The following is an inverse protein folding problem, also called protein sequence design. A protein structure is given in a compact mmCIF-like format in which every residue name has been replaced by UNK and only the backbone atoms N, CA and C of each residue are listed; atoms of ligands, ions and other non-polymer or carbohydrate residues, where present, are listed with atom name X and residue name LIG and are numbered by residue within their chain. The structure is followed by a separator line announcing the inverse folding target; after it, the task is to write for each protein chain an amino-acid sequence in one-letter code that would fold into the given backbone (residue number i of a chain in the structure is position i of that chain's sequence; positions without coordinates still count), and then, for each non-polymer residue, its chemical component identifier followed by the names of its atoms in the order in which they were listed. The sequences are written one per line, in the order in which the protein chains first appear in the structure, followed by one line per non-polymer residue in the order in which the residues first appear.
data_IF_463978116175
#
_entry.id   IF_463978116175
#
_cell.length_a   1.000
_cell.length_b   1.000
_cell.length_c   1.000
_cell.angle_alpha   90.00
_cell.angle_beta   90.00
_cell.angle_gamma   90.00
#
_symmetry.space_group_name_H-M   'P 1'
#
loop_
_entity.id
_entity.type
_entity.pdbx_description
1 polymer ?
#
# COMPACT_ATOMS: atom_id res chain seq x y z
N UNK A 1 4.51 -39.96 1.31
CA UNK A 1 5.18 -40.34 2.01
C UNK A 1 6.00 -38.84 2.43
N UNK A 2 5.81 -38.99 3.83
CA UNK A 2 6.26 -37.55 4.58
C UNK A 2 7.49 -37.13 4.35
N UNK A 3 8.00 -35.85 3.95
CA UNK A 3 9.13 -35.73 3.60
C UNK A 3 9.59 -35.01 4.93
N UNK A 4 10.82 -34.89 5.44
CA UNK A 4 11.96 -34.48 6.46
C UNK A 4 11.06 -32.93 6.97
N UNK A 5 10.85 -32.47 5.80
CA UNK A 5 10.42 -31.08 6.06
C UNK A 5 8.62 -31.15 7.09
N UNK A 6 8.11 -31.80 6.43
CA UNK A 6 6.55 -32.10 6.96
C UNK A 6 6.61 -32.97 8.42
N UNK A 7 7.55 -33.19 9.03
CA UNK A 7 8.44 -34.12 9.74
C UNK A 7 8.46 -32.63 11.15
N UNK A 8 9.54 -32.06 10.51
CA UNK A 8 10.00 -31.22 11.25
C UNK A 8 8.69 -29.90 11.62
N UNK A 9 8.28 -29.77 10.66
CA UNK A 9 7.23 -28.53 10.72
C UNK A 9 6.51 -28.85 11.78
N UNK A 10 5.34 -30.25 11.91
CA UNK A 10 5.06 -31.00 12.87
C UNK A 10 5.36 -30.93 13.83
N UNK A 11 6.46 -30.97 14.41
CA UNK A 11 7.11 -30.86 15.49
C UNK A 11 6.78 -29.37 16.35
N UNK A 12 7.48 -28.73 15.19
CA UNK A 12 7.84 -26.88 15.44
C UNK A 12 6.49 -26.51 15.54
N UNK A 13 5.22 -27.05 15.30
CA UNK A 13 3.82 -26.68 15.82
C UNK A 13 3.29 -27.71 17.04
N UNK A 14 3.87 -28.95 17.09
CA UNK A 14 3.39 -29.50 18.29
C UNK A 14 4.33 -29.08 19.86
N UNK A 15 5.50 -28.69 19.01
CA UNK A 15 6.19 -27.45 20.93
C UNK A 15 5.60 -26.38 20.97
N UNK A 16 5.09 -25.86 19.48
CA UNK A 16 3.97 -24.21 20.17
C UNK A 16 2.91 -24.81 20.66
N UNK A 17 2.29 -25.49 20.21
CA UNK A 17 1.36 -26.12 21.38
C UNK A 17 1.56 -26.40 22.33
N UNK A 18 2.24 -27.08 22.53
CA UNK A 18 2.48 -27.62 23.98
C UNK A 18 3.12 -26.38 24.95
N UNK A 19 3.83 -25.07 24.22
CA UNK A 19 3.79 -24.16 25.20
C UNK A 19 2.92 -23.06 25.16
N UNK A 20 1.94 -23.04 24.18
CA UNK A 20 1.13 -21.66 24.49
C UNK A 20 -0.50 -22.32 24.01
N UNK A 21 -0.40 -23.55 23.87
CA UNK A 21 -2.04 -23.85 23.48
C UNK A 21 -2.54 -23.63 24.61
N UNK A 22 -2.52 -23.50 25.53
CA UNK A 22 -3.68 -22.92 27.14
C UNK A 22 -3.44 -21.84 26.61
N UNK A 23 -2.95 -20.84 26.17
CA UNK A 23 -3.09 -18.93 26.13
C UNK A 23 -4.02 -18.65 24.99
N UNK A 24 -4.27 -19.74 24.20
CA UNK A 24 -5.47 -20.02 23.04
C UNK A 24 -6.76 -19.59 22.76
N UNK A 25 -7.19 -20.20 24.33
CA UNK A 25 -8.57 -20.42 24.88
C UNK A 25 -8.91 -21.61 25.32
N UNK A 26 -10.06 -21.87 25.60
CA UNK A 26 -10.59 -23.37 25.85
C UNK A 26 -11.41 -23.72 24.18
N UNK A 27 -10.79 -24.05 23.56
CA UNK A 27 -11.44 -25.24 22.63
C UNK A 27 -10.18 -24.85 21.83
N UNK A 28 -9.79 -26.64 21.17
CA UNK A 28 -8.81 -26.80 20.27
C UNK A 28 -8.97 -25.95 18.92
N UNK A 29 -10.37 -26.00 18.74
CA UNK A 29 -10.45 -24.84 17.15
C UNK A 29 -9.94 -23.26 17.02
N UNK A 30 -9.68 -22.22 18.08
CA UNK A 30 -9.62 -21.77 18.38
C UNK A 30 -8.07 -21.41 17.33
N UNK A 31 -7.03 -22.09 17.83
CA UNK A 31 -5.50 -22.40 17.29
C UNK A 31 -5.73 -23.09 15.65
N UNK A 32 -6.53 -23.99 15.55
CA UNK A 32 -6.40 -24.32 14.28
C UNK A 32 -7.16 -23.19 12.82
N UNK A 33 -7.65 -22.45 13.49
CA UNK A 33 -8.44 -21.35 12.27
C UNK A 33 -7.34 -20.31 12.57
N UNK A 34 -6.96 -19.77 13.75
CA UNK A 34 -5.70 -18.77 13.96
C UNK A 34 -4.24 -19.32 12.87
N UNK A 35 -4.06 -20.26 12.54
CA UNK A 35 -3.53 -20.80 11.74
C UNK A 35 -3.60 -20.80 10.37
N UNK A 36 -4.75 -21.49 10.01
CA UNK A 36 -5.17 -21.80 8.72
C UNK A 36 -5.20 -20.46 8.09
N UNK A 37 -5.67 -18.91 8.73
CA UNK A 37 -5.67 -17.56 8.39
C UNK A 37 -4.34 -17.40 8.15
N UNK A 38 -3.08 -17.60 8.91
CA UNK A 38 -1.86 -17.49 8.85
C UNK A 38 -1.11 -18.17 8.06
N UNK A 39 -1.67 -19.38 7.27
CA UNK A 39 -0.97 -19.92 6.00
C UNK A 39 -2.01 -19.59 5.00
N UNK A 40 -3.36 -19.43 5.22
CA UNK A 40 -3.71 -18.29 3.96
C UNK A 40 -2.92 -17.36 3.48
N UNK A 41 -2.93 -16.33 4.45
CA UNK A 41 -1.83 -15.17 4.21
C UNK A 41 -0.68 -15.16 3.88
N UNK A 42 -0.04 -15.97 4.15
CA UNK A 42 1.44 -16.70 3.96
C UNK A 42 1.56 -16.88 2.32
N UNK A 43 0.07 -17.74 1.93
CA UNK A 43 0.22 -18.37 0.43
C UNK A 43 -0.30 -16.78 -0.41
N UNK A 44 -0.88 -16.26 -0.45
CA UNK A 44 -1.71 -14.65 -0.84
C UNK A 44 -0.25 -14.02 -1.11
N UNK A 45 0.55 -13.64 -0.06
CA UNK A 45 2.03 -13.00 -0.19
C UNK A 45 2.71 -13.69 -0.75
N UNK A 46 2.91 -15.16 -1.02
CA UNK A 46 3.91 -15.93 -1.70
C UNK A 46 3.72 -16.13 -3.21
N UNK A 47 2.28 -15.88 -3.70
CA UNK A 47 1.63 -16.17 -4.65
C UNK A 47 1.87 -14.91 -5.66
N UNK A 48 1.85 -13.60 -4.75
CA UNK A 48 2.42 -12.40 -5.46
C UNK A 48 3.60 -12.27 -6.10
N UNK A 49 4.61 -12.71 -5.05
CA UNK A 49 5.97 -12.76 -5.47
C UNK A 49 6.36 -14.15 -6.26
N UNK A 50 5.45 -14.62 -7.02
CA UNK A 50 5.80 -15.61 -7.66
C UNK A 50 5.18 -15.38 -9.32
N UNK A 51 3.63 -15.03 -9.36
CA UNK A 51 2.74 -14.77 -10.52
C UNK A 51 2.89 -13.21 -10.73
N UNK A 52 2.82 -12.54 -9.95
CA UNK A 52 2.64 -11.12 -10.03
C UNK A 52 1.28 -10.51 -9.25
N UNK A 53 1.05 -9.11 -8.45
CA UNK A 53 0.06 -8.88 -7.88
C UNK A 53 -0.98 -8.96 -8.54
N UNK A 54 -0.91 -8.68 -10.20
CA UNK A 54 -2.14 -7.84 -10.94
C UNK A 54 -2.55 -9.74 -11.66
N UNK A 55 -2.27 -11.09 -10.77
CA UNK A 55 -2.70 -12.15 -11.70
C UNK A 55 -3.60 -12.79 -10.65
N UNK A 56 -4.75 -13.22 -11.71
CA UNK A 56 -6.01 -13.82 -11.33
C UNK A 56 -5.94 -14.83 -9.90
N UNK A 57 -4.71 -15.58 -10.19
CA UNK A 57 -4.07 -16.42 -9.12
C UNK A 57 -3.78 -15.60 -8.04
N UNK A 58 -3.05 -14.58 -7.80
CA UNK A 58 -3.13 -13.76 -6.54
C UNK A 58 -4.45 -12.83 -5.74
N UNK A 59 -5.33 -12.76 -6.83
CA UNK A 59 -6.66 -12.19 -6.64
C UNK A 59 -7.66 -13.18 -5.86
N UNK A 60 -7.21 -15.02 -6.20
CA UNK A 60 -7.97 -16.15 -6.07
C UNK A 60 -7.64 -15.89 -4.32
N UNK A 61 -6.15 -15.67 -4.59
CA UNK A 61 -6.03 -16.17 -2.92
C UNK A 61 -5.99 -15.29 -1.99
N UNK A 62 -6.33 -14.50 -2.10
CA UNK A 62 -6.25 -12.87 -1.51
C UNK A 62 -8.03 -13.05 -1.16
N UNK A 63 -9.08 -13.38 -2.21
CA UNK A 63 -10.16 -13.64 -1.73
C UNK A 63 -10.70 -14.70 -1.18
N UNK A 64 -9.94 -15.65 -0.90
CA UNK A 64 -10.25 -17.04 -0.27
C UNK A 64 -9.98 -16.48 1.19
N UNK A 65 -8.74 -15.59 1.72
CA UNK A 65 -8.60 -15.37 2.53
C UNK A 65 -9.22 -14.32 3.70
N UNK A 66 -10.02 -13.66 2.98
CA UNK A 66 -11.03 -12.72 2.92
C UNK A 66 -12.68 -12.96 3.29
N UNK A 67 -12.83 -14.43 2.43
CA UNK A 67 -14.00 -15.29 2.46
C UNK A 67 -13.89 -16.09 4.02
N UNK A 68 -12.57 -16.04 4.78
CA UNK A 68 -12.19 -17.50 5.42
C UNK A 68 -11.98 -16.55 6.79
N UNK A 69 -11.56 -15.20 6.56
CA UNK A 69 -11.29 -14.39 8.27
C UNK A 69 -12.84 -13.68 8.09
N UNK A 70 -14.08 -13.94 6.84
CA UNK A 70 -15.39 -13.39 7.41
C UNK A 70 -15.58 -14.20 8.06
N UNK A 71 -15.95 -15.54 7.08
CA UNK A 71 -16.23 -16.79 8.09
C UNK A 71 -15.84 -17.19 9.63
N UNK A 72 -14.79 -16.67 9.89
CA UNK A 72 -14.42 -17.19 11.20
C UNK A 72 -14.44 -15.93 12.10
N UNK A 73 -15.33 -14.71 11.83
CA UNK A 73 -16.08 -13.79 12.36
C UNK A 73 -15.22 -12.91 12.89
N UNK A 74 -13.57 -12.54 12.09
CA UNK A 74 -12.47 -11.87 12.89
C UNK A 74 -12.79 -10.37 12.37
N UNK A 75 -13.63 -10.25 11.28
CA UNK A 75 -14.02 -8.90 10.80
C UNK A 75 -15.06 -8.18 12.06
N UNK A 76 -15.33 -8.95 12.96
CA UNK A 76 -16.38 -8.47 13.76
C UNK A 76 -15.97 -8.61 15.01
N UNK A 77 -14.86 -8.46 15.54
CA UNK A 77 -14.00 -8.73 17.08
C UNK A 77 -14.01 -7.41 17.86
N UNK A 78 -15.11 -6.74 18.09
CA UNK A 78 -15.66 -5.80 18.99
C UNK A 78 -16.03 -6.00 20.06
N UNK A 79 -15.79 -5.43 20.81
CA UNK A 79 -16.77 -5.59 22.33
C UNK A 79 -17.92 -5.96 22.04
N UNK A 80 -18.47 -7.28 22.76
CA UNK A 80 -19.90 -7.32 22.40
C UNK A 80 -21.22 -6.39 23.30
N UNK A 81 -20.09 -5.79 24.74
CA UNK A 81 -20.62 -5.03 25.68
C UNK A 81 -20.09 -3.69 25.49
N UNK A 82 -20.47 -2.56 25.08
CA UNK A 82 -19.40 -1.31 24.54
C UNK A 82 -18.71 -1.14 25.84
N UNK A 83 -19.43 -1.11 27.40
CA UNK A 83 -19.14 -0.46 28.52
C UNK A 83 -17.96 -1.54 29.38
N UNK A 84 -17.72 -3.09 28.80
CA UNK A 84 -17.08 -4.08 29.46
C UNK A 84 -15.41 -3.43 29.20
N UNK A 85 -14.18 -3.42 30.00
CA UNK A 85 -13.31 -2.94 29.78
C UNK A 85 -12.59 -4.08 28.82
N UNK A 86 -12.04 -3.65 27.96
CA UNK A 86 -11.11 -4.72 27.57
C UNK A 86 -10.27 -5.56 27.87
N UNK A 87 -10.05 -6.67 27.36
CA UNK A 87 -9.48 -7.54 28.81
C UNK A 87 -8.16 -7.97 27.36
N UNK A 88 -7.26 -7.84 26.90
CA UNK A 88 -6.28 -8.38 25.94
C UNK A 88 -6.00 -9.95 26.59
N UNK A 89 -6.27 -10.95 25.27
CA UNK A 89 -5.39 -11.94 25.83
C UNK A 89 -4.16 -12.71 24.53
N UNK A 90 -3.34 -13.33 24.23
CA UNK A 90 -2.83 -13.89 22.60
C UNK A 90 -3.87 -13.95 22.17
N UNK A 91 -4.85 -14.71 22.13
CA UNK A 91 -5.92 -15.07 20.74
C UNK A 91 -6.66 -13.82 20.47
N UNK A 92 -6.72 -12.72 21.88
CA UNK A 92 -7.79 -11.71 20.95
C UNK A 92 -6.83 -10.56 19.99
N UNK A 93 -5.34 -10.50 20.20
CA UNK A 93 -4.72 -9.81 19.60
C UNK A 93 -3.93 -10.21 18.22
N UNK A 94 -3.95 -11.59 18.59
CA UNK A 94 -3.64 -12.19 17.75
C UNK A 94 -4.56 -12.12 16.46
N UNK A 95 -5.94 -12.11 16.51
CA UNK A 95 -7.11 -12.33 15.48
C UNK A 95 -7.13 -10.46 15.48
N UNK A 96 -6.67 -9.90 16.24
CA UNK A 96 -6.72 -8.21 15.29
C UNK A 96 -5.86 -7.96 14.80
N UNK A 97 -4.54 -8.43 14.68
CA UNK A 97 -3.09 -8.81 13.86
C UNK A 97 -3.77 -9.16 12.76
N UNK A 98 -4.25 -10.35 13.01
CA UNK A 98 -4.21 -11.02 11.26
C UNK A 98 -5.60 -10.32 10.84
N UNK A 99 -6.40 -10.01 11.36
CA UNK A 99 -7.46 -9.41 10.73
C UNK A 99 -6.72 -7.72 10.19
N UNK A 100 -6.30 -6.93 11.12
CA UNK A 100 -5.59 -5.88 10.37
C UNK A 100 -4.27 -6.07 9.40
N UNK A 101 -3.60 -6.82 9.27
CA UNK A 101 -2.59 -7.06 8.05
C UNK A 101 -3.53 -7.82 7.00
N UNK A 102 -4.41 -8.61 7.10
CA UNK A 102 -5.11 -9.04 6.07
C UNK A 102 -6.14 -7.53 5.41
N UNK A 103 -6.52 -6.77 6.09
CA UNK A 103 -7.38 -5.55 5.68
C UNK A 103 -6.00 -5.17 4.99
N UNK A 104 -5.31 -4.25 5.45
CA UNK A 104 -4.34 -3.63 4.73
C UNK A 104 -3.34 -3.98 3.34
N UNK A 105 -3.09 -5.53 3.68
CA UNK A 105 -2.68 -6.28 2.34
C UNK A 105 -3.63 -6.20 1.09
N UNK A 106 -4.86 -6.51 1.52
CA UNK A 106 -5.99 -6.42 0.69
C UNK A 106 -6.44 -4.86 -0.23
N UNK A 107 -6.45 -3.82 1.02
CA UNK A 107 -6.68 -2.31 0.77
C UNK A 107 -5.02 -2.40 -0.33
N UNK A 108 -3.97 -3.02 -0.37
CA UNK A 108 -2.73 -2.36 -1.23
C UNK A 108 -2.66 -3.41 -2.30
N UNK A 109 -3.85 -4.37 -2.58
CA UNK A 109 -3.95 -5.02 -3.52
C UNK A 109 -5.36 -4.02 -4.65
N UNK A 110 -6.20 -3.83 -3.93
CA UNK A 110 -7.35 -2.51 -4.68
C UNK A 110 -6.16 -1.81 -4.86
N UNK A 111 -5.64 -1.46 -4.30
CA UNK A 111 -5.24 0.05 -5.25
C UNK A 111 -3.97 -0.12 -5.98
N UNK A 112 -3.58 -1.46 -6.73
CA UNK A 112 -2.60 -2.33 -7.86
C UNK A 112 -3.63 -2.06 -9.06
N UNK A 113 -4.99 -3.05 -8.26
CA UNK A 113 -5.61 -3.65 -9.13
C UNK A 113 -6.99 -3.22 -9.52
N UNK A 114 -7.18 -2.07 -9.36
CA UNK A 114 -8.85 -1.54 -9.27
C UNK A 114 -10.06 -2.08 -9.04
N UNK A 115 -9.26 -3.23 -8.52
CA UNK A 115 -10.53 -4.25 -8.73
C UNK A 115 -11.50 -3.34 -7.19
N UNK A 116 -13.04 -3.81 -7.27
CA UNK A 116 -14.12 -3.45 -6.08
C UNK A 116 -13.33 -4.08 -4.33
N UNK A 117 -13.11 -3.37 -3.62
CA UNK A 117 -12.81 -3.86 -2.59
C UNK A 117 -13.78 -5.31 -1.99
N UNK A 118 -13.26 -6.35 -1.53
CA UNK A 118 -13.91 -7.47 -0.75
C UNK A 118 -14.44 -7.22 0.61
N UNK A 119 -13.45 -6.12 1.34
CA UNK A 119 -13.61 -6.00 2.50
C UNK A 119 -15.08 -4.53 2.26
N UNK A 120 -15.55 -4.30 3.80
CA UNK A 120 -16.56 -3.12 3.74
C UNK A 120 -16.09 -2.69 4.94
N UNK A 121 -15.66 -1.36 5.48
CA UNK A 121 -16.35 -1.12 6.88
C UNK A 121 -17.71 -0.96 7.77
N UNK A 122 -18.63 -1.14 6.45
CA UNK A 122 -20.00 -1.18 7.18
C UNK A 122 -19.92 -2.47 7.80
N UNK A 123 -19.74 -3.47 7.28
CA UNK A 123 -19.47 -4.96 7.95
C UNK A 123 -18.37 -5.21 8.96
N UNK A 124 -17.14 -4.72 9.19
CA UNK A 124 -15.95 -4.95 10.07
C UNK A 124 -16.42 -3.85 11.19
N UNK A 125 -15.99 -4.49 12.26
CA UNK A 125 -15.99 -3.56 13.98
C UNK A 125 -14.76 -3.90 14.35
N UNK A 126 -13.74 -5.21 13.75
CA UNK A 126 -12.57 -5.55 14.64
C UNK A 126 -12.09 -4.08 14.82
N UNK A 127 -11.59 -4.05 16.28
CA UNK A 127 -10.68 -2.65 16.91
C UNK A 127 -8.97 -3.01 16.35
N UNK A 128 -8.42 -2.04 16.08
CA UNK A 128 -7.04 -2.01 16.01
C UNK A 128 -6.26 -3.00 17.35
N UNK A 129 -5.13 -3.64 16.78
CA UNK A 129 -4.41 -4.29 17.50
C UNK A 129 -3.37 -3.72 18.29
N UNK A 130 -3.40 -3.81 19.47
CA UNK A 130 -2.69 -3.10 20.68
C UNK A 130 -1.10 -3.22 20.48
N UNK A 131 -0.23 -2.00 20.52
CA UNK A 131 1.07 -2.05 20.02
C UNK A 131 1.72 -2.49 21.09
N UNK A 132 2.07 -3.62 21.41
CA UNK A 132 2.38 -4.73 22.38
C UNK A 132 3.84 -5.13 21.53
N UNK A 133 4.58 -5.83 22.44
CA UNK A 133 6.17 -6.43 21.59
C UNK A 133 5.78 -7.64 21.65
N UNK A 134 5.94 -8.14 20.67
CA UNK A 134 5.20 -9.95 20.26
C UNK A 134 5.74 -10.64 21.46
N UNK A 135 6.96 -10.75 21.97
CA UNK A 135 7.72 -11.71 23.06
C UNK A 135 6.71 -11.38 24.42
N UNK A 136 6.65 -10.46 24.80
CA UNK A 136 5.63 -9.70 26.05
C UNK A 136 4.37 -10.29 25.22
N UNK A 137 3.68 -10.46 24.17
CA UNK A 137 2.52 -11.08 23.98
C UNK A 137 2.25 -12.68 23.94
N UNK A 138 3.49 -13.01 23.79
CA UNK A 138 3.64 -14.32 24.18
C UNK A 138 4.19 -15.44 25.02
N UNK A 139 4.24 -13.77 26.40
CA UNK A 139 4.73 -14.10 27.74
C UNK A 139 3.58 -15.12 28.78
N UNK A 140 3.33 -14.97 29.48
CA UNK A 140 2.28 -15.09 30.45
C UNK A 140 1.55 -14.16 30.93
N UNK A 141 0.56 -14.57 31.09
CA UNK A 141 -0.71 -13.64 31.74
C UNK A 141 -0.80 -12.10 32.36
N UNK A 142 0.24 -12.72 33.36
CA UNK A 142 0.84 -11.55 34.31
C UNK A 142 1.52 -10.61 33.76
N UNK A 143 2.56 -11.48 32.53
CA UNK A 143 3.30 -10.42 31.79
C UNK A 143 2.37 -9.31 30.86
N UNK A 144 1.66 -10.13 30.25
CA UNK A 144 0.70 -9.63 29.73
C UNK A 144 -0.11 -8.29 30.04
N UNK A 145 -0.62 -8.71 30.83
CA UNK A 145 -1.16 -7.68 32.04
C UNK A 145 -0.40 -6.22 32.58
N UNK A 146 0.66 -6.19 32.80
CA UNK A 146 1.88 -5.48 32.80
C UNK A 146 2.24 -4.68 32.06
N UNK A 147 2.12 -5.18 30.49
CA UNK A 147 2.80 -4.78 29.06
C UNK A 147 1.91 -3.92 28.81
N UNK A 148 0.43 -4.14 29.46
CA UNK A 148 -0.93 -3.55 28.66
C UNK A 148 -1.09 -1.95 29.89
N UNK A 149 -0.33 -1.76 31.04
CA UNK A 149 -0.24 -0.94 31.24
C UNK A 149 0.56 0.46 30.58
N UNK A 150 1.54 -0.05 29.72
CA UNK A 150 2.18 0.82 29.06
C UNK A 150 1.88 1.11 27.37
N UNK A 151 0.41 0.61 27.18
CA UNK A 151 -0.20 1.04 25.95
C UNK A 151 -1.38 2.43 26.77
N UNK A 152 -0.95 3.29 25.95
CA UNK A 152 -2.02 4.37 25.71
C UNK A 152 -3.82 4.44 25.56
N UNK A 153 -4.54 5.64 25.85
CA UNK A 153 -5.55 5.18 25.55
C UNK A 153 -6.33 5.04 24.09
N UNK A 154 -5.07 5.27 23.26
CA UNK A 154 -5.21 5.19 21.89
C UNK A 154 -4.83 3.96 21.18
N UNK A 155 -3.78 3.04 22.06
CA UNK A 155 -3.58 1.40 21.54
C UNK A 155 -1.95 1.92 21.40
N UNK A 156 -1.72 2.89 21.66
CA UNK A 156 -0.09 2.90 20.77
C UNK A 156 1.04 2.71 22.41
N UNK A 157 2.12 2.00 22.65
CA UNK A 157 2.84 1.91 23.21
C UNK A 157 3.63 3.09 24.01
N UNK A 158 3.89 3.45 25.12
CA UNK A 158 4.23 4.39 25.61
C UNK A 158 5.38 4.28 25.60
N UNK A 159 6.13 3.67 25.30
CA UNK A 159 7.87 3.31 25.63
C UNK A 159 8.52 4.01 24.60
N UNK A 160 7.98 4.56 23.30
CA UNK A 160 7.93 5.32 22.01
C UNK A 160 8.81 4.19 21.51
N UNK A 161 8.89 2.56 21.66
CA UNK A 161 9.58 1.30 20.39
C UNK A 161 9.12 1.08 19.46
N UNK A 162 9.62 0.74 18.81
CA UNK A 162 9.03 0.09 17.43
C UNK A 162 8.96 -1.33 17.79
N UNK A 163 7.97 -1.76 16.94
CA UNK A 163 7.30 -2.93 17.20
C UNK A 163 6.45 -3.35 15.91
N UNK A 164 6.43 -4.56 15.16
CA UNK A 164 5.75 -5.48 14.15
C UNK A 164 4.34 -5.03 14.52
N UNK A 165 3.52 -4.71 15.33
CA UNK A 165 2.62 -4.47 15.86
C UNK A 165 2.14 -2.88 15.95
N UNK A 166 3.11 -1.66 16.05
CA UNK A 166 3.42 -0.11 15.96
C UNK A 166 3.18 -0.08 14.50
N UNK A 167 4.04 -1.01 13.46
CA UNK A 167 3.79 -0.60 11.66
C UNK A 167 2.20 -1.28 11.36
N UNK A 168 1.90 -2.08 11.59
CA UNK A 168 0.54 -2.73 10.98
C UNK A 168 -0.44 -2.12 12.16
N UNK A 169 -0.49 -1.34 13.02
CA UNK A 169 -1.49 -0.58 13.35
C UNK A 169 -1.28 0.51 12.61
N UNK A 170 -0.35 1.48 12.50
CA UNK A 170 -0.34 2.57 11.51
C UNK A 170 -0.65 2.23 10.07
N UNK A 171 -0.35 1.18 9.42
CA UNK A 171 -0.31 1.11 8.10
C UNK A 171 -2.64 0.68 8.05
N UNK A 172 -2.86 0.47 9.06
CA UNK A 172 -4.34 -0.11 9.09
C UNK A 172 -5.32 1.54 9.20
N UNK A 173 -4.51 2.36 9.47
CA UNK A 173 -5.09 3.36 9.93
C UNK A 173 -5.24 4.13 8.55
N UNK A 174 -4.21 4.18 7.50
CA UNK A 174 -3.96 5.12 6.34
C UNK A 174 -4.91 4.25 5.34
N UNK A 175 -4.75 2.76 5.93
CA UNK A 175 -5.76 1.60 4.73
C UNK A 175 -7.30 1.88 5.14
N UNK A 176 -7.94 2.46 6.14
CA UNK A 176 -9.22 2.62 6.58
C UNK A 176 -9.95 4.05 6.14
N UNK A 177 -8.48 5.11 5.58
CA UNK A 177 -9.00 6.55 4.95
C UNK A 177 -8.91 5.57 3.69
N UNK A 178 -8.04 4.57 3.16
CA UNK A 178 -8.02 4.47 1.73
C UNK A 178 -9.05 3.50 1.27
N UNK A 179 -9.96 2.70 2.08
CA UNK A 179 -10.96 2.10 1.61
C UNK A 179 -12.36 2.88 1.47
N UNK A 180 -12.19 4.29 2.13
CA UNK A 180 -13.14 5.58 1.97
C UNK A 180 -12.97 5.68 0.45
N UNK A 181 -11.85 6.00 0.26
CA UNK A 181 -11.41 6.45 -0.80
C UNK A 181 -12.13 5.72 -1.82
N UNK A 182 -11.90 4.23 -2.09
CA UNK A 182 -12.14 3.26 -3.10
C UNK A 182 -13.52 3.36 -2.75
N UNK A 183 -14.03 3.49 -2.16
CA UNK A 183 -15.77 3.70 -2.00
C UNK A 183 -16.49 4.44 -2.27
N UNK A 184 -15.50 5.80 -2.54
CA UNK A 184 -16.26 6.85 -3.57
C UNK A 184 -15.79 6.74 -4.78
N UNK A 185 -14.37 6.55 -4.91
CA UNK A 185 -14.07 6.14 -6.61
C UNK A 185 -15.06 4.83 -7.21
N UNK A 186 -14.43 3.81 -6.45
CA UNK A 186 -15.35 2.64 -7.08
C UNK A 186 -17.17 2.46 -7.06
N UNK A 187 -17.07 3.29 -6.76
CA UNK A 187 -18.61 3.37 -6.16
C UNK A 187 -19.43 4.02 -7.27
N UNK A 188 -20.68 4.28 -7.19
CA UNK A 188 -21.45 4.78 -8.51
C UNK A 188 -20.88 6.83 -7.85
N UNK A 189 -19.77 7.03 -8.44
CA UNK A 189 -18.77 8.69 -7.78
C UNK A 189 -19.72 9.50 -8.24
N UNK A 190 -20.91 9.80 -9.69
CA UNK A 190 -21.66 10.67 -9.93
C UNK A 190 -22.78 11.41 -8.78
N UNK A 191 -22.48 10.88 -7.33
CA UNK A 191 -23.68 10.99 -6.63
C UNK A 191 -22.82 11.35 -5.08
N UNK A 192 -21.72 11.45 -4.63
CA UNK A 192 -20.83 11.91 -3.79
C UNK A 192 -20.10 13.12 -3.68
N UNK A 193 -20.52 13.94 -2.74
CA UNK A 193 -20.76 15.31 -2.18
C UNK A 193 -19.09 15.81 -2.26
N UNK A 194 -18.67 16.61 -2.68
CA UNK A 194 -17.55 17.09 -2.66
C UNK A 194 -17.04 17.32 -0.87
N UNK A 195 -18.04 18.03 -0.74
CA UNK A 195 -17.79 17.86 0.78
C UNK A 195 -17.23 16.63 1.67
N UNK A 196 -17.44 15.28 1.18
CA UNK A 196 -17.07 14.26 1.94
C UNK A 196 -15.43 13.96 1.51
N UNK A 197 -15.33 14.65 -0.02
CA UNK A 197 -13.62 14.47 -0.29
C UNK A 197 -13.04 15.41 0.37
N UNK A 198 -13.40 16.66 0.80
CA UNK A 198 -12.70 17.47 1.57
C UNK A 198 -12.60 16.79 3.19
N UNK A 199 -13.39 16.78 3.72
CA UNK A 199 -13.28 15.94 4.23
C UNK A 199 -12.19 14.69 4.40
N UNK A 200 -11.77 14.06 3.93
CA UNK A 200 -11.77 12.68 3.66
C UNK A 200 -9.62 13.36 3.24
N UNK A 201 -9.65 14.63 2.93
CA UNK A 201 -8.51 15.50 2.73
C UNK A 201 -8.07 15.78 4.12
N UNK A 202 -9.23 16.07 5.14
CA UNK A 202 -8.90 16.70 6.16
C UNK A 202 -8.59 16.07 6.83
N UNK A 203 -8.87 14.54 7.08
CA UNK A 203 -8.72 13.37 7.58
C UNK A 203 -7.24 12.81 7.89
N UNK A 204 -6.91 13.04 6.47
CA UNK A 204 -5.81 12.18 6.10
C UNK A 204 -4.15 13.44 6.65
N UNK A 205 -4.77 14.47 6.20
CA UNK A 205 -4.02 15.41 7.05
C UNK A 205 -3.56 15.28 8.31
N UNK A 206 -4.89 15.15 9.39
CA UNK A 206 -4.69 14.91 10.76
C UNK A 206 -4.04 13.54 11.36
N UNK A 207 -4.14 12.77 10.17
CA UNK A 207 -3.33 11.51 10.78
C UNK A 207 -2.28 11.49 10.94
N UNK A 208 -1.31 12.12 10.34
CA UNK A 208 0.34 12.10 10.62
C UNK A 208 0.27 12.25 12.22
N UNK A 209 -0.96 13.65 12.67
CA UNK A 209 -0.58 14.01 14.18
C UNK A 209 -0.61 12.91 15.23
N UNK A 210 -1.61 11.62 14.60
CA UNK A 210 -1.90 10.50 15.69
C UNK A 210 -1.03 9.50 15.63
N UNK A 211 0.50 9.74 14.56
CA UNK A 211 1.53 8.59 14.44
C UNK A 211 2.26 8.48 15.22
N UNK A 212 2.93 7.34 16.24
CA UNK A 212 4.06 7.71 16.92
C UNK A 212 5.57 8.46 16.16
N UNK A 213 5.88 9.16 17.18
CA UNK A 213 7.81 9.58 16.40
C UNK A 213 8.33 8.58 15.55
N UNK A 214 8.41 7.46 16.13
CA UNK A 214 9.18 6.51 15.80
C UNK A 214 8.92 5.83 14.13
N UNK A 215 7.83 6.16 13.64
CA UNK A 215 6.92 6.25 12.34
C UNK A 215 7.16 7.37 11.26
N UNK A 216 7.35 8.46 12.15
CA UNK A 216 7.61 10.09 11.41
C UNK A 216 8.77 9.88 10.37
N UNK A 217 9.25 9.88 9.00
CA UNK A 217 10.18 10.11 8.36
C UNK A 217 10.69 11.44 8.40
N UNK A 218 12.28 11.65 8.69
CA UNK A 218 12.83 12.50 9.08
C UNK A 218 14.06 13.03 7.81
N UNK A 219 13.79 14.09 7.38
CA UNK A 219 15.39 14.59 6.64
C UNK A 219 16.92 13.89 7.13
N UNK A 220 17.61 12.80 6.58
CA UNK A 220 18.76 12.35 6.74
C UNK A 220 18.63 10.98 7.07
N UNK A 221 17.07 10.51 7.50
CA UNK A 221 17.12 8.89 7.83
C UNK A 221 17.96 8.16 6.91
N UNK A 222 18.00 8.05 5.56
CA UNK A 222 18.58 7.98 4.83
C UNK A 222 20.18 7.62 5.05
N UNK A 223 20.45 8.88 5.58
CA UNK A 223 22.07 8.75 6.00
C UNK A 223 22.42 8.33 7.51
N UNK A 224 21.48 8.12 8.17
CA UNK A 224 21.47 7.49 9.15
C UNK A 224 21.57 6.45 9.61
N UNK A 225 23.10 5.51 10.08
CA UNK A 225 23.17 4.44 10.02
C UNK A 225 22.81 3.79 11.33
N UNK A 226 22.74 4.74 12.20
CA UNK A 226 22.47 4.17 13.69
C UNK A 226 21.05 3.87 13.17
N UNK A 227 20.40 4.39 12.58
CA UNK A 227 18.67 3.77 12.23
C UNK A 227 18.46 2.62 11.85
N UNK A 228 17.71 1.36 12.17
CA UNK A 228 18.08 0.33 12.16
C UNK A 228 17.05 0.04 10.82
N UNK A 229 17.24 -0.46 9.86
CA UNK A 229 16.93 -0.79 8.65
C UNK A 229 15.02 -0.99 8.23
N UNK A 230 15.16 -1.49 9.41
CA UNK A 230 13.39 -1.86 9.40
C UNK A 230 12.76 -0.96 9.56
N UNK A 231 13.01 0.12 10.86
CA UNK A 231 12.55 1.40 10.98
C UNK A 231 12.54 2.19 9.63
N UNK A 232 13.60 2.37 9.12
CA UNK A 232 13.50 3.06 7.85
C UNK A 232 12.67 2.96 6.38
N UNK A 233 12.92 0.84 6.80
CA UNK A 233 11.96 1.13 5.40
C UNK A 233 10.28 1.20 6.00
N UNK A 234 10.12 0.93 7.47
CA UNK A 234 8.84 1.47 7.71
C UNK A 234 8.28 3.10 7.75
N UNK A 235 9.15 3.62 7.53
CA UNK A 235 9.18 5.07 7.75
C UNK A 235 8.92 5.68 6.35
N UNK A 236 9.75 5.35 5.48
CA UNK A 236 9.54 5.23 4.16
C UNK A 236 8.39 4.77 3.70
N UNK A 237 7.61 3.54 4.01
CA UNK A 237 6.44 2.95 4.01
C UNK A 237 4.91 3.57 4.55
N UNK A 238 5.13 4.25 5.39
CA UNK A 238 4.11 5.02 5.62
C UNK A 238 4.28 5.96 4.98
N UNK A 239 4.81 6.83 5.02
CA UNK A 239 5.15 8.10 4.21
C UNK A 239 4.76 8.17 2.48
N UNK A 240 4.69 6.76 1.69
CA UNK A 240 4.22 6.64 0.64
C UNK A 240 3.24 6.51 0.27
N UNK A 241 2.40 5.81 1.33
CA UNK A 241 1.27 5.13 1.69
C UNK A 241 0.07 6.56 1.86
N UNK A 242 0.78 7.05 3.22
CA UNK A 242 0.68 8.59 3.14
C UNK A 242 0.07 10.12 1.82
N UNK A 243 1.00 9.73 0.92
CA UNK A 243 1.29 10.40 -0.62
C UNK A 243 0.43 9.60 -1.52
N UNK A 244 0.16 8.38 -1.28
CA UNK A 244 -0.58 7.66 -2.25
C UNK A 244 -2.03 8.23 -2.07
N UNK A 245 -2.53 7.75 -0.85
CA UNK A 245 -4.11 8.50 0.22
C UNK A 245 -4.12 10.01 -0.90
N UNK A 246 -3.04 10.82 -0.42
CA UNK A 246 -3.56 12.33 -1.28
C UNK A 246 -3.60 12.26 -2.85
N UNK A 247 -2.73 11.64 -3.02
CA UNK A 247 -2.67 11.40 -4.53
C UNK A 247 -4.08 11.24 -4.99
N UNK A 248 -4.70 9.84 -4.55
CA UNK A 248 -6.00 9.76 -5.20
C UNK A 248 -7.50 10.61 -4.82
N UNK A 249 -7.10 11.21 -3.36
CA UNK A 249 -7.77 12.36 -2.95
C UNK A 249 -7.88 13.40 -4.01
N UNK A 250 -6.23 14.00 -4.10
CA UNK A 250 -6.54 15.19 -5.10
C UNK A 250 -7.26 14.70 -6.48
N UNK A 251 -6.78 13.72 -6.94
CA UNK A 251 -7.19 13.08 -8.14
C UNK A 251 -8.69 13.14 -8.49
N UNK A 252 -9.66 12.51 -7.20
CA UNK A 252 -10.95 12.43 -7.28
C UNK A 252 -11.42 14.17 -7.28
N UNK A 253 -10.97 14.88 -6.19
CA UNK A 253 -11.33 16.61 -6.26
C UNK A 253 -11.46 16.97 -7.69
N UNK A 254 -10.39 17.03 -8.34
CA UNK A 254 -10.12 17.18 -9.70
C UNK A 254 -11.38 16.29 -10.60
N UNK A 255 -11.66 15.67 -10.51
CA UNK A 255 -12.86 14.76 -11.42
C UNK A 255 -14.20 15.30 -11.21
N UNK A 256 -14.05 15.89 -9.25
CA UNK A 256 -15.32 16.25 -8.90
C UNK A 256 -15.53 17.53 -9.49
N UNK A 257 -14.55 18.47 -10.33
CA UNK A 257 -14.66 19.60 -10.74
C UNK A 257 -13.85 21.07 -9.94
N UNK A 258 -12.94 20.30 -8.75
CA UNK A 258 -12.78 21.06 -8.08
C UNK A 258 -10.89 21.48 -8.56
N UNK A 259 -10.86 22.82 -8.77
CA UNK A 259 -9.48 23.21 -9.27
C UNK A 259 -8.23 22.80 -8.44
N UNK A 260 -7.61 22.57 -9.44
CA UNK A 260 -6.11 22.03 -9.50
C UNK A 260 -5.13 23.00 -8.68
N UNK A 261 -5.06 22.78 -7.41
CA UNK A 261 -4.21 23.65 -6.59
C UNK A 261 -2.43 23.03 -6.72
N UNK A 262 -2.15 21.92 -7.58
CA UNK A 262 -0.76 21.48 -7.52
C UNK A 262 -0.78 20.69 -6.61
N UNK A 263 -1.20 20.36 -5.56
CA UNK A 263 -1.03 19.33 -4.57
C UNK A 263 -1.12 18.09 -5.52
N UNK A 264 -1.66 17.84 -6.25
CA UNK A 264 -1.15 16.59 -6.92
C UNK A 264 -0.37 15.96 -7.79
N UNK A 265 0.44 17.48 -8.04
CA UNK A 265 1.91 17.35 -8.71
C UNK A 265 2.88 17.26 -7.59
N UNK A 266 2.30 17.80 -6.42
CA UNK A 266 3.55 17.37 -5.05
C UNK A 266 3.57 15.79 -4.55
N UNK A 267 2.09 15.38 -4.35
CA UNK A 267 2.38 14.05 -4.09
C UNK A 267 3.03 12.70 -4.80
N UNK A 268 2.90 13.87 -5.96
CA UNK A 268 3.32 12.87 -7.07
C UNK A 268 5.05 12.97 -7.15
N UNK A 269 5.33 13.36 -7.00
CA UNK A 269 7.23 14.29 -7.04
C UNK A 269 7.27 13.09 -5.80
N UNK A 270 6.67 13.51 -4.97
CA UNK A 270 6.71 12.85 -3.65
C UNK A 270 7.14 11.35 -3.68
N UNK A 271 5.70 11.01 -4.18
CA UNK A 271 5.84 9.16 -4.47
C UNK A 271 7.14 8.72 -5.39
N UNK A 272 7.41 9.39 -6.30
CA UNK A 272 8.58 8.83 -6.96
C UNK A 272 9.75 9.21 -6.08
N UNK A 273 9.93 10.25 -5.66
CA UNK A 273 11.05 10.21 -4.82
C UNK A 273 11.70 9.81 -3.61
N UNK A 274 10.41 8.84 -2.76
CA UNK A 274 10.31 8.05 -1.73
C UNK A 274 10.07 6.70 -2.01
N UNK A 275 10.01 6.53 -3.30
CA UNK A 275 10.07 4.93 -4.27
C UNK A 275 11.67 4.68 -4.45
N UNK A 276 12.46 6.11 -5.04
CA UNK A 276 13.92 5.63 -5.16
C UNK A 276 14.74 5.12 -4.34
N UNK A 277 14.81 5.53 -3.02
CA UNK A 277 15.57 5.20 -2.35
C UNK A 277 15.49 3.16 -1.97
N UNK A 278 14.69 2.60 -2.21
CA UNK A 278 14.60 0.93 -2.41
C UNK A 278 15.17 0.24 -2.96
N UNK A 279 15.83 1.42 -4.41
CA UNK A 279 16.82 0.88 -5.18
C UNK A 279 18.36 1.24 -5.04
N UNK A 280 18.30 2.56 -4.79
CA UNK A 280 19.53 3.32 -4.33
C UNK A 280 20.19 3.07 -3.32
N UNK A 281 19.60 2.50 -2.18
CA UNK A 281 20.33 2.39 -1.27
C UNK A 281 19.64 1.00 -0.47
N UNK A 282 19.73 0.04 -1.49
CA UNK A 282 20.32 -1.57 -1.12
C UNK A 282 21.15 -2.17 -0.29
N UNK A 283 21.83 -1.28 -0.03
CA UNK A 283 23.22 -1.56 0.97
C UNK A 283 22.33 -1.98 2.76
N UNK A 284 21.09 -0.97 2.58
CA UNK A 284 20.31 -1.18 3.75
C UNK A 284 18.93 -1.63 3.53
N UNK A 285 18.58 -1.67 2.39
CA UNK A 285 16.97 -2.22 1.97
C UNK A 285 16.69 -3.23 1.38
N UNK A 286 18.27 -4.19 1.10
CA UNK A 286 18.09 -5.27 0.31
C UNK A 286 17.04 -5.93 0.61
N UNK A 287 16.86 -6.88 1.80
CA UNK A 287 16.07 -7.30 2.77
C UNK A 287 15.05 -7.56 2.20
N UNK A 288 14.48 -6.18 1.30
CA UNK A 288 13.00 -6.05 0.62
C UNK A 288 13.30 -6.02 -0.58
N UNK A 289 14.38 -6.62 -1.42
CA UNK A 289 14.33 -6.79 -3.15
C UNK A 289 13.90 -7.78 -3.89
N UNK A 290 12.72 -8.93 -2.78
CA UNK A 290 11.91 -9.66 -3.50
C UNK A 290 10.93 -8.67 -3.66
N UNK A 291 10.34 -7.49 -3.53
CA UNK A 291 8.95 -7.13 -3.50
C UNK A 291 8.90 -5.50 -3.77
N UNK A 292 9.82 -5.49 -4.78
CA UNK A 292 10.25 -4.04 -5.21
C UNK A 292 9.83 -3.51 -6.98
N UNK A 293 9.05 -4.76 -6.97
CA UNK A 293 8.70 -4.55 -8.40
C UNK A 293 6.95 -4.17 -8.05
N UNK A 294 6.39 -5.01 -7.37
CA UNK A 294 4.76 -4.46 -6.77
C UNK A 294 4.98 -2.94 -6.32
N UNK A 295 6.40 -2.19 -5.09
CA UNK A 295 6.29 -1.30 -4.71
C UNK A 295 6.38 -0.13 -6.29
N UNK A 296 7.18 -0.42 -6.56
CA UNK A 296 7.80 0.57 -8.27
C UNK A 296 6.28 0.19 -8.83
N UNK A 297 5.51 -0.58 -9.10
CA UNK A 297 4.27 -0.31 -9.73
C UNK A 297 2.70 0.01 -9.25
N UNK A 298 2.90 -0.13 -8.15
CA UNK A 298 1.93 0.50 -7.01
C UNK A 298 2.24 2.05 -6.51
N UNK A 299 3.36 2.28 -6.33
CA UNK A 299 3.52 3.69 -6.66
C UNK A 299 4.09 4.45 -7.00
N UNK A 300 4.80 4.29 -7.79
CA UNK A 300 5.90 4.99 -8.61
C UNK A 300 5.50 5.41 -10.06
N UNK A 301 4.88 4.08 -10.44
CA UNK A 301 4.48 4.15 -11.59
C UNK A 301 3.26 5.51 -12.31
N UNK A 302 2.39 5.15 -11.28
CA UNK A 302 1.48 6.06 -11.74
C UNK A 302 1.08 7.38 -11.20
N UNK A 303 2.22 7.57 -10.25
CA UNK A 303 2.71 9.10 -9.79
C UNK A 303 4.07 9.78 -11.11
N UNK A 304 4.61 8.80 -11.31
CA UNK A 304 5.36 8.89 -12.55
C UNK A 304 4.53 9.42 -14.04
N UNK A 305 3.73 8.19 -14.19
CA UNK A 305 3.27 9.06 -15.21
C UNK A 305 2.67 10.03 -15.06
N UNK A 306 2.20 11.02 -14.15
CA UNK A 306 1.41 12.34 -13.90
C UNK A 306 2.54 13.15 -14.07
N UNK A 307 4.00 13.07 -13.76
CA UNK A 307 5.04 13.93 -14.10
C UNK A 307 5.43 13.76 -15.80
N UNK A 308 5.48 12.91 -15.78
CA UNK A 308 5.49 12.44 -17.69
C UNK A 308 4.12 13.52 -18.55
N UNK A 309 3.16 13.68 -17.82
CA UNK A 309 2.08 14.45 -18.17
C UNK A 309 2.58 16.06 -18.21
N UNK A 310 3.16 16.36 -16.96
CA UNK A 310 3.16 17.83 -16.86
C UNK A 310 4.68 18.10 -17.64
N UNK A 311 5.46 17.34 -18.17
CA UNK A 311 6.59 17.56 -18.78
C UNK A 311 6.01 17.72 -20.03
N UNK A 312 4.77 17.10 -20.59
CA UNK A 312 4.16 17.11 -22.18
C UNK A 312 3.41 18.31 -22.16
N UNK A 313 2.52 18.83 -20.80
CA UNK A 313 1.80 19.79 -20.65
C UNK A 313 2.21 20.62 -19.02
N UNK A 314 2.96 21.49 -19.61
CA UNK A 314 3.66 22.31 -17.87
C UNK A 314 2.20 23.06 -18.02
N UNK A 315 2.57 22.81 -16.79
CA UNK A 315 1.11 23.71 -15.97
C UNK A 315 2.26 24.75 -14.81
N UNK A 316 3.22 24.00 -14.73
CA UNK A 316 4.41 24.90 -13.80
C UNK A 316 4.57 26.74 -14.31
N UNK A 317 4.45 27.28 -13.63
CA UNK A 317 4.78 28.76 -13.88
C UNK A 317 6.35 28.95 -13.95
N UNK A 318 7.19 29.23 -15.00
CA UNK A 318 8.17 29.13 -15.19
C UNK A 318 8.96 28.39 -15.00
N UNK A 319 8.41 26.89 -15.05
CA UNK A 319 9.30 25.63 -14.46
C UNK A 319 9.28 25.48 -13.64
N UNK A 320 8.48 25.58 -12.37
CA UNK A 320 8.86 25.64 -10.92
C UNK A 320 7.52 25.89 -10.04
N UNK A 321 7.35 25.05 -9.33
CA UNK A 321 5.87 24.80 -8.50
C UNK A 321 5.73 26.24 -7.65
N UNK A 322 5.14 26.95 -7.43
CA UNK A 322 4.41 28.21 -6.56
C UNK A 322 4.48 28.27 -5.47
N UNK A 323 4.49 26.63 -4.87
CA UNK A 323 4.02 26.85 -3.61
C UNK A 323 5.23 25.81 -2.57
N UNK A 324 6.32 25.21 -3.70
CA UNK A 324 7.17 23.77 -3.40
C UNK A 324 8.68 23.95 -4.16
N UNK A 325 9.46 24.92 -4.10
CA UNK A 325 10.94 25.63 -4.68
C UNK A 325 11.43 23.89 -4.94
N UNK A 326 11.20 22.98 -4.10
CA UNK A 326 11.87 21.89 -4.53
C UNK A 326 11.17 20.99 -5.84
N UNK A 327 10.32 21.14 -6.30
CA UNK A 327 9.42 20.77 -7.81
C UNK A 327 10.07 21.55 -8.67
N UNK A 328 10.93 21.11 -9.76
CA UNK A 328 11.01 22.01 -10.84
C UNK A 328 11.16 21.28 -12.18
N UNK A 329 10.47 21.75 -13.19
CA UNK A 329 10.89 20.68 -14.52
C UNK A 329 12.43 19.88 -14.71
N UNK A 330 13.03 20.41 -14.27
CA UNK A 330 14.57 19.91 -14.12
C UNK A 330 14.44 18.54 -12.84
N UNK A 331 14.33 19.23 -11.61
CA UNK A 331 14.07 17.89 -11.26
C UNK A 331 13.09 16.86 -11.39
N UNK A 332 12.00 17.09 -11.89
CA UNK A 332 11.03 15.86 -12.53
C UNK A 332 11.40 15.50 -13.26
N UNK A 333 12.61 15.89 -14.35
CA UNK A 333 13.19 14.73 -15.10
C UNK A 333 14.26 13.92 -14.65
N UNK A 334 15.52 14.59 -13.67
CA UNK A 334 15.96 14.06 -12.94
C UNK A 334 15.39 12.61 -11.75
N UNK A 335 14.34 13.34 -11.50
CA UNK A 335 13.75 11.74 -10.84
C UNK A 335 12.89 11.09 -11.55
N UNK A 336 12.69 10.98 -12.72
CA UNK A 336 12.07 10.21 -13.86
C UNK A 336 13.34 9.61 -14.29
N UNK A 337 14.65 9.79 -14.51
CA UNK A 337 15.62 9.07 -15.22
C UNK A 337 15.91 8.26 -13.90
N UNK A 338 16.09 8.58 -12.83
CA UNK A 338 16.24 7.76 -12.08
C UNK A 338 15.18 6.65 -11.81
N UNK A 339 14.01 7.35 -12.13
CA UNK A 339 12.86 6.35 -12.02
C UNK A 339 13.14 4.82 -13.47
N UNK A 340 13.48 5.39 -14.36
CA UNK A 340 13.83 4.48 -15.34
C UNK A 340 14.92 3.56 -14.94
N UNK A 341 15.71 4.41 -14.56
CA UNK A 341 17.26 2.95 -13.95
C UNK A 341 16.65 1.93 -12.72
N UNK A 342 15.55 2.42 -11.97
CA UNK A 342 15.20 1.84 -11.18
C UNK A 342 14.20 0.45 -11.84
N UNK A 343 13.29 0.95 -13.25
CA UNK A 343 12.90 0.02 -13.58
C UNK A 343 13.18 -0.68 -14.43
N UNK A 344 14.55 -0.58 -15.17
CA UNK A 344 15.98 -1.44 -15.86
C UNK A 344 16.31 -2.22 -14.94
N UNK A 345 16.25 -2.14 -13.51
CA UNK A 345 17.16 -2.87 -12.50
C UNK A 345 16.06 -4.20 -12.37
N UNK A 346 14.91 -3.92 -12.17
CA UNK A 346 13.87 -4.80 -12.61
C UNK A 346 13.76 -6.04 -13.27
N UNK A 347 13.89 -7.18 -13.33
CA UNK A 347 14.11 -8.44 -13.75
C UNK A 347 13.02 -8.51 -15.38
N UNK A 348 12.37 -9.11 -16.09
CA UNK A 348 11.85 -8.57 -16.79
C UNK A 348 11.19 -10.46 -16.35
N UNK A 349 11.76 -11.30 -15.93
CA UNK A 349 10.99 -12.33 -15.84
C UNK A 349 10.43 -12.69 -14.25
N UNK A 350 10.88 -10.70 -13.38
CA UNK A 350 10.42 -10.87 -11.70
C UNK A 350 8.80 -10.95 -12.57
N UNK A 351 8.43 -11.17 -10.97
CA UNK A 351 6.71 -10.92 -10.74
C UNK A 351 6.34 -9.09 -11.20
N UNK A 352 5.50 -8.78 -12.15
CA UNK A 352 5.09 -7.65 -12.73
C UNK A 352 6.03 -7.22 -13.06
N UNK A 353 7.03 -8.10 -13.95
CA UNK A 353 8.24 -7.69 -14.77
C UNK A 353 8.44 -6.91 -16.51
N UNK A 354 6.90 -7.44 -16.92
CA UNK A 354 6.29 -7.12 -18.27
C UNK A 354 5.61 -5.58 -18.13
N UNK A 355 5.37 -5.57 -16.71
CA UNK A 355 4.33 -3.94 -16.27
C UNK A 355 5.55 -3.09 -15.95
N UNK A 356 6.63 -3.89 -15.73
CA UNK A 356 8.05 -2.61 -15.30
C UNK A 356 8.46 -2.42 -16.45
N UNK A 357 8.63 -2.90 -17.56
CA UNK A 357 9.43 -2.54 -18.72
C UNK A 357 8.81 -1.95 -20.00
N UNK A 358 7.14 -2.18 -19.36
CA UNK A 358 5.69 -1.27 -20.44
C UNK A 358 6.22 -0.07 -19.83
N UNK A 359 6.30 0.02 -18.71
CA UNK A 359 6.07 1.55 -17.91
C UNK A 359 7.53 2.07 -17.82
N UNK A 360 8.68 1.75 -18.22
CA UNK A 360 9.59 2.48 -18.32
C UNK A 360 10.19 2.85 -19.68
N UNK A 361 9.20 1.58 -20.77
CA UNK A 361 9.47 2.55 -22.48
C UNK A 361 8.49 3.72 -22.60
N UNK A 362 7.65 3.97 -21.53
CA UNK A 362 6.79 5.16 -21.91
C UNK A 362 7.10 5.98 -21.11
N UNK A 363 7.94 5.86 -19.95
CA UNK A 363 8.53 6.88 -19.24
C UNK A 363 9.74 7.73 -20.16
N UNK A 364 10.89 6.04 -20.35
CA UNK A 364 11.48 7.07 -21.49
C UNK A 364 11.59 7.53 -22.93
N UNK A 365 10.85 7.31 -23.33
CA UNK A 365 10.06 7.85 -24.54
C UNK A 365 9.74 9.68 -24.27
N UNK A 366 8.60 9.55 -23.05
CA UNK A 366 8.41 11.11 -22.78
C UNK A 366 9.64 11.95 -22.63
N UNK A 367 10.99 11.14 -21.61
CA UNK A 367 11.95 12.10 -21.24
C UNK A 367 13.20 12.05 -22.87
N UNK A 368 12.73 11.30 -23.63
CA UNK A 368 13.70 11.62 -25.23
C UNK A 368 12.91 12.61 -26.03
N UNK A 369 12.06 12.57 -25.60
CA UNK A 369 10.95 13.86 -26.52
C UNK A 369 11.32 15.57 -25.42
N UNK A 370 11.23 15.02 -24.27
CA UNK A 370 11.00 16.16 -23.51
C UNK A 370 12.67 17.23 -23.41
N UNK A 371 14.15 15.90 -23.84
CA UNK A 371 15.20 16.34 -24.08
C UNK A 371 15.70 16.63 -25.45
N UNK A 372 15.23 15.88 -26.06
CA UNK A 372 15.82 15.54 -27.53
C UNK A 372 15.22 17.14 -28.42
N UNK A 373 13.89 17.66 -27.81
CA UNK A 373 12.81 18.32 -28.75
C UNK A 373 12.04 17.62 -29.58
N UNK A 374 11.24 18.07 -30.18
CA UNK A 374 10.19 18.00 -31.43
C UNK A 374 11.18 17.86 -32.73
N UNK A 375 12.48 16.98 -32.74
CA UNK A 375 13.06 16.81 -33.80
C UNK A 375 13.36 16.06 -35.06
N UNK A 376 11.81 15.71 -34.99
CA UNK A 376 11.30 15.09 -36.02
C UNK A 376 10.12 15.67 -36.84
N UNK A 377 10.37 17.16 -37.32
CA UNK A 377 9.20 17.61 -38.42
C UNK A 377 8.38 17.01 -39.57
N UNK A 378 7.98 15.96 -38.58
CA UNK A 378 6.70 15.50 -39.56
C UNK A 378 5.48 16.34 -39.33
N UNK A 379 4.86 16.81 -39.83
CA UNK A 379 3.19 17.60 -39.70
C UNK A 379 2.59 16.44 -38.65
N UNK A 380 2.88 16.32 -36.97
CA UNK A 380 1.77 15.72 -36.40
C UNK A 380 0.38 16.66 -36.37
N UNK A 381 -0.66 16.73 -37.53
CA UNK A 381 -2.07 16.93 -37.46
C UNK A 381 -2.41 16.33 -36.08
N UNK A 382 -2.41 15.99 -34.62
CA UNK A 382 -3.14 16.12 -33.36
C UNK A 382 -4.13 15.33 -34.37
N UNK A 383 -4.26 13.83 -34.16
CA UNK A 383 -5.40 12.89 -34.23
C UNK A 383 -5.89 13.02 -33.47
N UNK A 384 -7.35 14.23 -33.45
CA UNK A 384 -8.38 13.79 -32.25
C UNK A 384 -8.45 12.48 -32.47
N UNK A 385 -8.24 11.39 -31.56
CA UNK A 385 -8.60 11.19 -30.15
C UNK A 385 -7.17 11.41 -29.10
N UNK A 386 -6.57 11.84 -28.93
CA UNK A 386 -5.33 11.64 -28.01
C UNK A 386 -5.56 12.42 -26.66
N UNK A 387 -7.12 12.38 -26.42
CA UNK A 387 -8.01 12.49 -25.18
C UNK A 387 -8.34 11.43 -24.62
N UNK A 388 -7.22 10.54 -23.39
CA UNK A 388 -8.16 9.82 -22.63
C UNK A 388 -8.27 8.21 -23.56
N UNK A 389 -7.13 7.63 -24.00
CA UNK A 389 -7.16 6.03 -24.54
C UNK A 389 -6.39 5.58 -25.24
N UNK A 390 -5.35 5.91 -26.08
CA UNK A 390 -4.76 4.85 -27.22
C UNK A 390 -3.20 4.95 -26.49
N UNK A 391 -2.89 3.51 -25.98
CA UNK A 391 -1.17 3.13 -25.97
C UNK A 391 -1.15 1.58 -25.43
N UNK A 392 -1.90 0.95 -26.63
CA UNK A 392 -2.03 -0.69 -26.27
C UNK A 392 -0.38 -1.07 -25.34
N UNK A 393 -1.20 -2.04 -25.24
CA UNK A 393 -0.32 -3.24 -23.97
C UNK A 393 -0.93 -4.57 -23.81
N UNK A 394 0.00 -5.84 -24.16
CA UNK A 394 -0.88 -7.20 -23.86
C UNK A 394 -0.54 -7.77 -22.32
N UNK A 395 -1.56 -6.88 -21.74
CA UNK A 395 -1.93 -7.97 -20.25
C UNK A 395 -3.56 -7.55 -20.31
N UNK A 396 -4.34 -7.62 -20.60
CA UNK A 396 -5.89 -7.23 -19.87
C UNK A 396 -6.26 -7.51 -18.69
N UNK A 397 -6.00 -6.36 -17.59
CA UNK A 397 -6.59 -5.81 -16.52
C UNK A 397 -7.84 -5.33 -16.87
N UNK A 398 -8.97 -7.13 -16.89
CA UNK A 398 -10.65 -6.72 -17.58
C UNK A 398 -11.13 -6.26 -16.90
N UNK A 399 -11.00 -5.18 -15.71
CA UNK A 399 -11.72 -4.79 -15.20
C UNK A 399 -12.10 -2.92 -15.45
N UNK A 400 -12.76 -2.23 -14.87
CA UNK A 400 -12.93 -0.88 -15.88
C UNK A 400 -12.48 0.18 -14.65
N UNK A 401 -10.99 0.58 -14.47
CA UNK A 401 -10.40 1.32 -14.60
C UNK A 401 -10.45 3.04 -13.93
N UNK A 402 -11.48 3.65 -15.37
CA UNK A 402 -12.17 4.61 -15.64
C UNK A 402 -12.34 5.70 -14.64
N UNK A 403 -12.50 4.66 -13.42
CA UNK A 403 -12.23 5.50 -12.28
C UNK A 403 -11.49 5.91 -11.35
N UNK A 404 -10.18 5.31 -11.54
CA UNK A 404 -8.85 5.57 -10.15
C UNK A 404 -7.98 6.16 -11.54
N UNK A 405 -8.55 5.62 -12.90
CA UNK A 405 -7.08 6.44 -14.22
C UNK A 405 -6.28 6.10 -14.06
N UNK A 406 -5.28 5.43 -12.77
CA UNK A 406 -4.26 4.80 -12.24
C UNK A 406 -3.02 4.68 -13.21
N UNK A 407 -3.52 3.59 -14.12
CA UNK A 407 -2.80 3.51 -15.53
C UNK A 407 -3.66 3.40 -16.94
N UNK A 408 -4.45 4.69 -17.09
CA UNK A 408 -5.12 4.51 -18.26
C UNK A 408 -3.98 4.40 -19.36
N UNK A 409 -2.82 5.47 -19.37
CA UNK A 409 -1.72 5.65 -20.17
C UNK A 409 -1.04 4.18 -20.39
N UNK A 410 -1.44 2.74 -19.77
CA UNK A 410 -1.35 1.60 -20.39
C UNK A 410 -2.47 0.86 -20.51
N UNK A 411 -3.02 1.12 -21.23
CA UNK A 411 -4.35 -0.10 -22.16
C UNK A 411 -4.77 0.24 -23.31
N UNK A 412 -5.06 -0.88 -23.85
CA UNK A 412 -5.02 -0.91 -25.19
C UNK A 412 -7.30 -0.87 -25.17
N UNK A 413 -7.35 0.03 -26.79
CA UNK A 413 -8.57 0.43 -26.74
C UNK A 413 -9.63 -1.02 -27.44
N UNK A 414 -10.77 -0.99 -26.35
CA UNK A 414 -11.55 -1.93 -27.14
C UNK A 414 -12.60 -1.41 -27.62
N UNK A 415 -12.66 -1.01 -29.25
CA UNK A 415 -13.61 -0.37 -29.65
C UNK A 415 -14.88 -0.95 -29.50
N UNK A 416 -16.06 -0.37 -28.91
CA UNK A 416 -17.52 -0.56 -28.76
C UNK A 416 -18.10 -1.45 -30.05
N UNK A 417 -18.67 -2.44 -30.29
CA UNK A 417 -19.58 -2.72 -31.36
C UNK A 417 -20.68 -2.68 -31.68
#
# INVERSE_FOLDING_TARGET
METWLSIAARRVLESFYQEFGQYLGPGQDNTAQLEEIAHRLRRTVNESMFTGDASLATWRTDAEQVSLLTYLGFHDAGPSDPDAPYIPTLSSEIKRRLFAYSFTTHISSVSFTGRPPLFCRRYTSTPLPLDIKDEELFADEATLAKTVQHVDENGWNTRGEFYPATFVRARSMIAAIREEIFEIALGRAHKTPVDTLIGLKADQAQLISKLPPCLIYRPGDLANLNLSDQILYSRLMVELELLQNTFFIERLLIRHGQKDTGDLLVASFYMVTFTLPFWTHLDRLAGMRADCEWLVMGFAAPAGGLLCMELLKPTLPNGQHPSDPLISRSRIVQKLSLFVGFLDWVNPSAPNGDLCSECKSVVLRVLDQTLNGSASGGDFTAPEPLLLGSWDLPAQLDFNFDLLDTFDWLRPDVQPS
#
